data_IF_174847678925
#
_entry.id   IF_174847678925
#
_cell.length_a   1.000
_cell.length_b   1.000
_cell.length_c   1.000
_cell.angle_alpha   90.00
_cell.angle_beta   90.00
_cell.angle_gamma   90.00
#
_symmetry.space_group_name_H-M   'P 1'
#
loop_
_entity.id
_entity.type
_entity.pdbx_description
1 polymer ?
#
# COMPACT_ATOMS: atom_id res chain seq x y z
N UNK A 1 12.28 15.10 30.96
CA UNK A 1 12.79 16.36 29.89
C UNK A 1 14.23 15.51 29.47
N UNK A 2 14.01 15.37 28.31
CA UNK A 2 15.38 15.03 27.57
C UNK A 2 15.95 16.05 27.04
N UNK A 3 17.11 16.58 26.93
CA UNK A 3 17.99 17.70 26.95
C UNK A 3 17.96 17.62 25.31
N UNK A 4 17.43 18.63 24.71
CA UNK A 4 16.97 19.18 23.65
C UNK A 4 18.01 18.87 22.42
N UNK A 5 19.56 19.01 23.20
CA UNK A 5 20.66 19.24 22.52
C UNK A 5 21.58 18.18 21.85
N UNK A 6 21.01 17.12 23.06
CA UNK A 6 21.29 15.14 22.58
C UNK A 6 20.73 15.14 21.55
N UNK A 7 19.31 15.25 21.58
CA UNK A 7 18.53 14.93 20.56
C UNK A 7 18.61 15.45 19.17
N UNK A 8 18.76 16.75 19.29
CA UNK A 8 19.34 18.04 17.93
C UNK A 8 21.04 16.85 17.43
N UNK A 9 21.91 16.70 17.83
CA UNK A 9 22.76 16.02 17.99
C UNK A 9 23.06 14.77 17.50
N UNK A 10 22.00 13.70 17.58
CA UNK A 10 21.79 12.27 17.47
C UNK A 10 21.16 12.43 15.76
N UNK A 11 20.35 13.50 15.42
CA UNK A 11 19.90 13.77 14.65
C UNK A 11 20.53 14.30 13.74
N UNK A 12 21.46 15.18 13.85
CA UNK A 12 22.37 15.67 13.03
C UNK A 12 23.80 14.64 12.71
N UNK A 13 23.96 13.88 13.65
CA UNK A 13 25.11 12.51 13.15
C UNK A 13 23.76 11.58 12.06
N UNK A 14 22.49 11.63 12.53
CA UNK A 14 21.97 10.58 11.35
C UNK A 14 21.80 11.32 10.27
N UNK A 15 21.76 12.96 10.25
CA UNK A 15 21.35 13.63 8.97
C UNK A 15 22.64 13.77 8.26
N UNK A 16 24.04 13.50 8.42
CA UNK A 16 24.51 13.38 7.96
C UNK A 16 25.28 12.11 7.32
N UNK A 17 24.89 11.00 8.24
CA UNK A 17 25.10 9.80 7.61
C UNK A 17 23.97 9.75 6.52
N UNK A 18 22.76 9.98 6.38
CA UNK A 18 22.20 9.48 5.38
C UNK A 18 22.24 10.70 4.48
N UNK A 19 22.87 11.85 4.88
CA UNK A 19 23.20 12.71 3.63
C UNK A 19 21.20 13.61 3.63
N UNK A 20 20.81 13.66 4.28
CA UNK A 20 19.39 14.31 4.55
C UNK A 20 18.97 14.96 5.39
N UNK A 21 18.38 16.47 5.04
CA UNK A 21 18.09 17.25 6.13
C UNK A 21 17.19 16.82 6.70
N UNK A 22 17.51 16.24 8.32
CA UNK A 22 17.09 16.08 9.20
C UNK A 22 15.79 16.85 9.36
N UNK A 23 16.09 18.07 9.49
CA UNK A 23 15.08 19.39 10.38
C UNK A 23 14.30 19.56 9.28
N UNK A 24 14.34 19.59 8.25
CA UNK A 24 13.14 19.54 6.85
C UNK A 24 12.51 17.98 7.52
N UNK A 25 13.32 17.30 7.52
CA UNK A 25 12.54 16.00 7.12
C UNK A 25 11.41 15.99 8.86
N UNK A 26 11.96 16.47 9.96
CA UNK A 26 11.28 16.74 11.59
C UNK A 26 10.57 17.85 11.50
N UNK A 27 10.41 18.83 10.55
CA UNK A 27 9.02 19.77 10.96
C UNK A 27 8.25 19.27 9.25
N UNK A 28 8.32 18.55 8.73
CA UNK A 28 7.05 18.16 7.64
C UNK A 28 7.25 16.53 7.45
N UNK A 29 7.89 15.86 7.32
CA UNK A 29 7.75 14.52 7.34
C UNK A 29 7.59 13.99 9.18
N UNK A 30 8.07 14.59 9.83
CA UNK A 30 7.06 13.96 11.41
C UNK A 30 5.99 13.73 11.67
N UNK A 31 5.10 14.43 11.02
CA UNK A 31 3.39 14.41 10.58
C UNK A 31 3.46 12.72 10.25
N UNK A 32 3.72 13.06 9.48
CA UNK A 32 3.65 11.70 8.01
C UNK A 32 3.93 10.75 8.96
N UNK A 33 5.14 10.87 9.06
CA UNK A 33 5.69 9.55 9.94
C UNK A 33 4.84 9.16 11.00
N UNK A 34 4.49 10.23 11.87
CA UNK A 34 3.47 10.03 13.08
C UNK A 34 2.19 9.14 12.21
N UNK A 35 1.61 10.04 11.12
CA UNK A 35 0.57 8.84 10.75
C UNK A 35 0.51 7.96 10.28
N UNK A 36 1.36 7.18 9.41
CA UNK A 36 2.18 5.96 9.18
C UNK A 36 2.36 5.13 10.50
N UNK A 37 2.75 5.40 11.77
CA UNK A 37 2.85 4.53 12.75
C UNK A 37 1.48 4.44 13.27
N UNK A 38 0.46 5.41 13.39
CA UNK A 38 -0.55 5.40 14.07
C UNK A 38 -1.43 4.33 12.68
N UNK A 39 -1.56 4.15 11.79
CA UNK A 39 -1.79 3.67 10.84
C UNK A 39 -1.71 1.69 10.92
N UNK A 40 0.30 1.78 11.21
CA UNK A 40 0.61 0.37 11.65
C UNK A 40 0.15 -0.22 12.77
N UNK A 41 -0.13 0.69 13.68
CA UNK A 41 -1.30 0.56 15.10
C UNK A 41 -2.31 -0.14 14.90
N UNK A 42 -3.14 0.72 14.18
CA UNK A 42 -4.80 0.29 14.10
C UNK A 42 -4.54 -0.93 13.09
N UNK A 43 -4.26 -0.54 11.75
CA UNK A 43 -3.85 -1.96 11.50
C UNK A 43 -3.62 -3.18 12.16
N UNK A 44 -2.59 -3.78 13.09
CA UNK A 44 -2.31 -4.66 13.77
C UNK A 44 -3.56 -4.76 14.89
N UNK A 45 -4.16 -3.55 15.36
CA UNK A 45 -4.89 -3.93 16.40
C UNK A 45 -6.37 -4.57 15.47
N UNK A 46 -6.71 -3.92 14.23
CA UNK A 46 -7.57 -5.08 13.48
C UNK A 46 -7.33 -6.17 13.16
N UNK A 47 -5.92 -6.45 12.73
CA UNK A 47 -5.59 -8.33 12.70
C UNK A 47 -5.55 -8.76 13.92
N UNK A 48 -5.19 -7.94 15.02
CA UNK A 48 -5.32 -9.14 16.43
C UNK A 48 -6.75 -9.25 16.47
N UNK A 49 -7.50 -8.67 17.01
CA UNK A 49 -9.57 -8.87 16.50
C UNK A 49 -9.97 -9.70 15.91
N UNK A 50 -9.47 -9.38 14.11
CA UNK A 50 -9.82 -10.67 13.28
C UNK A 50 -8.99 -12.11 13.68
N UNK A 51 -8.17 -11.73 14.04
CA UNK A 51 -7.77 -13.36 13.87
C UNK A 51 -7.89 -14.40 15.08
N UNK A 52 -7.98 -13.38 16.48
CA UNK A 52 -8.95 -13.95 17.62
C UNK A 52 -10.36 -14.57 17.22
N UNK A 53 -11.07 -13.56 16.71
CA UNK A 53 -12.66 -13.73 16.61
C UNK A 53 -12.86 -14.15 15.75
N UNK A 54 -12.50 -14.08 14.24
CA UNK A 54 -13.25 -14.16 13.38
C UNK A 54 -12.86 -15.69 12.67
N UNK A 55 -13.36 -17.09 12.49
CA UNK A 55 -13.17 -18.15 11.83
C UNK A 55 -11.99 -17.94 10.45
N UNK A 56 -11.21 -18.56 10.42
CA UNK A 56 -10.12 -18.24 9.10
C UNK A 56 -10.71 -18.07 7.82
N UNK A 57 -12.28 -19.42 7.53
CA UNK A 57 -12.93 -19.39 6.24
C UNK A 57 -13.26 -17.74 5.89
N UNK A 58 -14.21 -17.23 7.43
CA UNK A 58 -14.60 -15.86 7.41
C UNK A 58 -14.03 -14.72 6.80
N UNK A 59 -12.66 -14.56 7.49
CA UNK A 59 -11.64 -13.28 7.20
C UNK A 59 -10.97 -14.10 5.96
N UNK A 60 -10.23 -15.14 5.62
CA UNK A 60 -10.41 -15.35 3.79
C UNK A 60 -11.05 -14.96 3.01
N UNK A 61 -12.41 -15.28 2.96
CA UNK A 61 -13.63 -14.81 2.21
C UNK A 61 -13.99 -13.32 2.04
N UNK A 62 -13.43 -12.60 3.13
CA UNK A 62 -13.81 -11.22 3.35
C UNK A 62 -12.36 -10.64 2.61
N UNK A 63 -11.10 -10.97 2.48
CA UNK A 63 -9.98 -10.53 2.19
C UNK A 63 -9.88 -10.60 0.91
N UNK A 64 -10.61 -11.80 -0.09
CA UNK A 64 -10.74 -12.17 -1.12
C UNK A 64 -11.48 -10.59 -1.61
N UNK A 65 -12.66 -10.62 -0.78
CA UNK A 65 -13.61 -9.78 -1.66
C UNK A 65 -13.13 -7.97 -1.54
N UNK A 66 -12.13 -7.79 -0.49
CA UNK A 66 -11.41 -6.45 -0.05
C UNK A 66 -10.28 -6.16 -1.49
N UNK A 67 -9.77 -7.52 -1.96
CA UNK A 67 -8.73 -7.75 -3.31
C UNK A 67 -9.16 -7.27 -3.98
N UNK A 68 -10.68 -8.21 -4.47
CA UNK A 68 -11.71 -7.59 -5.53
C UNK A 68 -11.81 -6.11 -5.73
N UNK A 69 -12.00 -5.31 -4.66
CA UNK A 69 -12.88 -3.96 -4.27
C UNK A 69 -11.74 -2.77 -4.72
N UNK A 70 -10.41 -3.39 -4.15
CA UNK A 70 -9.21 -2.59 -5.20
C UNK A 70 -8.34 -3.11 -5.75
N UNK A 71 -8.45 -3.35 -6.18
CA UNK A 71 -8.55 -4.13 -7.93
C UNK A 71 -9.67 -3.46 -8.48
N UNK A 72 -10.56 -3.39 -8.64
CA UNK A 72 -11.76 -2.90 -8.89
C UNK A 72 -11.69 -0.83 -8.69
N UNK A 73 -11.00 -0.73 -8.04
CA UNK A 73 -9.89 0.69 -7.84
C UNK A 73 -9.55 1.22 -8.94
N UNK A 74 -8.98 0.57 -9.65
CA UNK A 74 -8.37 1.04 -10.87
C UNK A 74 -8.89 1.80 -11.83
N UNK A 75 -10.41 1.37 -11.78
CA UNK A 75 -11.05 2.44 -12.59
C UNK A 75 -11.51 3.76 -11.79
N UNK A 76 -11.23 4.11 -10.96
CA UNK A 76 -11.39 5.31 -9.94
C UNK A 76 -10.35 6.18 -10.38
N UNK A 77 -9.40 6.30 -11.20
CA UNK A 77 -8.53 6.62 -11.73
C UNK A 77 -7.22 6.87 -10.85
N UNK A 78 -6.79 6.04 -9.82
CA UNK A 78 -5.50 5.88 -9.14
C UNK A 78 -4.52 7.14 -9.19
N UNK A 79 -3.88 7.21 -10.42
CA UNK A 79 -3.35 8.31 -10.78
C UNK A 79 -3.89 9.96 -10.69
N UNK A 80 -4.97 10.10 -10.73
CA UNK A 80 -5.51 11.51 -10.32
C UNK A 80 -5.39 12.01 -8.76
N UNK A 81 -4.85 11.42 -8.26
CA UNK A 81 -4.24 11.60 -6.60
C UNK A 81 -2.88 12.48 -7.06
N UNK A 82 -1.77 11.33 -7.68
CA UNK A 82 -0.49 12.39 -8.19
C UNK A 82 -0.80 13.38 -8.99
N UNK A 83 -1.86 13.40 -10.00
CA UNK A 83 -2.14 14.64 -10.78
C UNK A 83 -2.58 15.93 -10.33
N UNK A 84 -3.79 15.45 -9.54
CA UNK A 84 -3.91 16.96 -8.10
C UNK A 84 -2.92 17.27 -7.35
N UNK A 85 -2.06 16.65 -6.85
CA UNK A 85 -1.03 16.74 -6.07
C UNK A 85 0.22 17.94 -6.62
N UNK A 86 0.12 17.41 -8.03
CA UNK A 86 1.10 18.69 -8.99
C UNK A 86 0.40 19.79 -9.51
N UNK A 87 -1.17 19.57 -9.73
CA UNK A 87 -2.23 20.54 -10.40
C UNK A 87 -2.20 21.69 -8.84
N UNK A 88 -2.28 21.44 -7.85
CA UNK A 88 -2.55 22.25 -7.18
C UNK A 88 -1.58 21.98 -6.12
N UNK A 89 -0.09 21.75 -6.35
CA UNK A 89 1.03 22.48 -6.62
C UNK A 89 1.77 23.72 -7.21
N UNK A 90 0.83 23.58 -8.45
CA UNK A 90 1.05 24.77 -9.29
C UNK A 90 -0.17 25.90 -9.32
N UNK A 91 -0.74 26.02 -8.46
CA UNK A 91 -1.70 26.96 -8.28
C UNK A 91 -3.12 26.42 -8.48
N UNK A 92 -3.45 25.25 -9.50
CA UNK A 92 -4.59 25.11 -9.48
C UNK A 92 -5.38 24.50 -8.42
N UNK A 93 -6.15 24.99 -7.75
CA UNK A 93 -6.67 24.50 -6.56
C UNK A 93 -8.28 23.84 -7.26
N UNK A 94 -8.96 24.54 -8.30
CA UNK A 94 -9.82 23.46 -8.20
C UNK A 94 -9.92 22.25 -9.06
N UNK A 95 -8.54 22.15 -9.31
CA UNK A 95 -8.31 20.32 -9.67
C UNK A 95 -8.87 19.54 -8.67
N UNK A 96 -9.03 19.95 -7.46
CA UNK A 96 -10.42 19.25 -5.94
C UNK A 96 -11.07 18.59 -6.70
N UNK A 97 -12.01 19.65 -7.27
CA UNK A 97 -13.62 19.42 -7.71
C UNK A 97 -13.79 18.21 -9.25
N UNK A 98 -12.78 18.90 -9.84
CA UNK A 98 -12.75 18.20 -11.07
C UNK A 98 -11.89 16.97 -11.02
N UNK A 99 -11.01 16.48 -10.36
CA UNK A 99 -10.91 14.95 -9.64
C UNK A 99 -11.38 14.19 -9.47
N UNK A 100 -12.32 14.46 -8.18
CA UNK A 100 -13.42 14.24 -7.93
C UNK A 100 -14.42 13.75 -8.47
N UNK A 101 -15.32 14.22 -9.69
CA UNK A 101 -15.69 14.03 -10.26
C UNK A 101 -15.81 13.42 -11.85
N UNK A 102 -14.38 13.23 -11.93
CA UNK A 102 -13.81 11.99 -13.49
C UNK A 102 -13.07 10.68 -12.03
N UNK A 103 -13.58 10.92 -11.19
CA UNK A 103 -12.63 9.73 -10.20
C UNK A 103 -14.13 9.02 -9.99
N UNK A 104 -15.27 9.77 -9.77
CA UNK A 104 -16.46 9.21 -9.52
C UNK A 104 -17.12 8.68 -10.96
N UNK A 105 -16.96 9.32 -12.19
CA UNK A 105 -17.46 9.01 -13.49
C UNK A 105 -16.67 7.44 -13.97
N UNK A 106 -15.58 7.51 -13.67
CA UNK A 106 -14.91 6.52 -13.98
C UNK A 106 -15.03 5.46 -12.88
N UNK A 107 -14.82 5.47 -12.01
CA UNK A 107 -15.08 4.60 -10.92
C UNK A 107 -16.82 3.94 -11.35
N UNK A 108 -17.77 4.41 -12.21
CA UNK A 108 -18.77 3.60 -12.34
C UNK A 108 -18.38 2.82 -13.11
N UNK A 109 -17.59 2.41 -13.84
CA UNK A 109 -16.93 1.40 -14.76
C UNK A 109 -16.59 0.33 -13.54
N UNK A 110 -16.18 0.39 -12.52
CA UNK A 110 -15.73 -0.65 -11.13
C UNK A 110 -16.99 -1.75 -10.89
N UNK A 111 -17.71 -0.57 -10.62
CA UNK A 111 -19.47 -0.88 -9.94
C UNK A 111 -20.00 -1.79 -11.69
N UNK A 112 -19.71 -1.17 -12.86
CA UNK A 112 -20.38 -2.58 -13.94
C UNK A 112 -19.19 -3.82 -13.49
N UNK A 113 -18.22 -3.78 -13.41
CA UNK A 113 -17.36 -4.89 -13.41
C UNK A 113 -18.14 -6.04 -12.03
N UNK A 114 -17.81 -5.14 -10.96
CA UNK A 114 -18.80 -5.92 -9.65
C UNK A 114 -19.77 -6.29 -9.93
N UNK A 115 -21.02 -5.83 -10.62
CA UNK A 115 -22.39 -6.16 -10.46
C UNK A 115 -22.40 -7.14 -11.24
N UNK A 116 -21.14 -7.28 -12.52
CA UNK A 116 -21.21 -8.94 -13.64
C UNK A 116 -20.45 -9.98 -12.40
N UNK A 117 -19.29 -9.52 -11.82
CA UNK A 117 -19.23 -10.43 -10.74
C UNK A 117 -19.81 -11.10 -9.74
N UNK A 118 -20.72 -9.68 -9.59
CA UNK A 118 -22.29 -10.14 -8.74
C UNK A 118 -23.17 -11.22 -8.92
N UNK A 119 -23.10 -10.68 -9.88
CA UNK A 119 -24.39 -11.66 -11.16
C UNK A 119 -23.85 -13.01 -11.45
N UNK A 120 -22.48 -13.17 -11.74
CA UNK A 120 -21.84 -13.83 -11.90
C UNK A 120 -21.82 -15.32 -10.71
N UNK A 121 -21.28 -14.60 -9.78
CA UNK A 121 -21.18 -15.54 -8.63
C UNK A 121 -22.94 -16.17 -7.97
N UNK A 122 -23.73 -15.48 -8.06
CA UNK A 122 -25.05 -15.54 -7.46
C UNK A 122 -25.43 -16.75 -8.71
N UNK A 123 -25.41 -16.95 -10.06
CA UNK A 123 -25.45 -18.07 -11.45
C UNK A 123 -24.92 -19.16 -10.58
N UNK A 124 -23.47 -19.37 -9.75
CA UNK A 124 -23.11 -19.91 -9.83
C UNK A 124 -23.21 -20.66 -7.98
N UNK A 125 -24.61 -19.94 -7.67
CA UNK A 125 -24.82 -20.37 -6.31
C UNK A 125 -24.20 -19.93 -4.86
N UNK A 126 -22.78 -19.27 -5.22
CA UNK A 126 -22.16 -18.75 -3.75
C UNK A 126 -23.05 -17.14 -3.82
N UNK A 127 -24.30 -17.14 -2.85
CA UNK A 127 -24.77 -15.91 -2.41
C UNK A 127 -24.49 -15.00 -1.44
N UNK A 128 -23.05 -15.78 -0.96
CA UNK A 128 -21.99 -14.84 -0.27
C UNK A 128 -21.37 -13.65 -0.90
N UNK A 129 -20.64 -14.10 -1.59
CA UNK A 129 -19.55 -13.75 -2.87
C UNK A 129 -20.77 -12.97 -3.43
N UNK A 130 -21.72 -13.21 -3.89
CA UNK A 130 -22.53 -12.06 -5.05
C UNK A 130 -23.29 -10.83 -4.14
N UNK A 131 -23.63 -11.24 -3.14
CA UNK A 131 -24.30 -9.90 -2.27
C UNK A 131 -23.42 -9.18 -1.92
N UNK A 132 -22.11 -9.51 -1.67
CA UNK A 132 -21.12 -8.85 -1.46
C UNK A 132 -20.25 -8.04 -2.54
N UNK A 133 -20.41 -8.71 -3.62
CA UNK A 133 -20.05 -7.88 -4.83
C UNK A 133 -21.54 -6.91 -5.54
N UNK A 134 -22.40 -7.02 -4.76
CA UNK A 134 -23.57 -6.37 -4.60
C UNK A 134 -23.38 -4.88 -3.99
N UNK A 135 -23.33 -5.22 -2.80
CA UNK A 135 -23.04 -4.43 -1.44
C UNK A 135 -21.57 -3.14 -1.96
N UNK A 136 -20.27 -4.38 -2.50
CA UNK A 136 -18.91 -3.46 -3.36
C UNK A 136 -19.23 -2.82 -4.54
N UNK A 137 -20.38 -2.55 -5.38
CA UNK A 137 -20.83 -2.35 -6.84
C UNK A 137 -21.37 -0.38 -6.07
N UNK A 138 -22.05 -0.10 -5.09
CA UNK A 138 -22.62 0.96 -4.33
C UNK A 138 -21.17 1.40 -4.69
N UNK A 139 -20.49 1.02 -3.51
CA UNK A 139 -19.54 2.30 -2.80
C UNK A 139 -18.08 1.98 -3.73
N UNK A 140 -17.68 1.58 -4.71
CA UNK A 140 -17.11 1.31 -5.48
C UNK A 140 -15.88 2.72 -5.94
N UNK A 141 -17.19 3.44 -6.85
CA UNK A 141 -17.21 5.40 -7.27
C UNK A 141 -16.79 5.71 -5.83
N UNK A 142 -17.34 5.61 -5.16
CA UNK A 142 -17.20 6.63 -3.88
C UNK A 142 -16.07 6.78 -2.54
N UNK A 143 -15.56 5.66 -2.21
CA UNK A 143 -14.85 5.33 -1.32
C UNK A 143 -13.51 6.13 -1.69
N UNK A 144 -12.71 5.29 -3.31
CA UNK A 144 -11.48 6.11 -3.47
C UNK A 144 -11.52 7.25 -4.07
N UNK A 145 -13.09 7.88 -4.38
CA UNK A 145 -12.71 9.27 -5.04
C UNK A 145 -12.83 10.37 -4.05
N UNK A 146 -13.59 9.88 -2.39
CA UNK A 146 -13.63 11.25 -2.11
C UNK A 146 -11.97 11.54 -1.07
N UNK A 147 -11.55 10.29 -0.84
CA UNK A 147 -10.03 10.25 -0.74
C UNK A 147 -9.29 11.05 -1.42
N UNK A 148 -9.62 12.09 -2.46
CA UNK A 148 -9.02 13.02 -3.32
C UNK A 148 -8.52 14.33 -2.24
N UNK A 149 -9.46 14.39 -1.75
CA UNK A 149 -8.74 15.45 -0.34
C UNK A 149 -7.34 15.60 0.62
N UNK A 150 -6.43 14.16 0.35
CA UNK A 150 -5.44 13.76 0.66
C UNK A 150 -4.56 14.60 -0.44
N UNK A 151 -4.93 14.38 -1.31
CA UNK A 151 -4.04 14.34 -2.65
C UNK A 151 -3.90 16.04 -2.41
N UNK A 152 -4.94 16.49 -2.23
CA UNK A 152 -5.20 18.49 -2.17
C UNK A 152 -4.44 18.65 -1.20
N UNK A 153 -4.56 18.47 0.28
CA UNK A 153 -3.54 18.68 1.39
C UNK A 153 -2.37 18.32 1.18
N UNK A 154 -1.99 17.10 0.54
CA UNK A 154 -0.58 17.59 0.46
C UNK A 154 0.12 18.10 -0.94
N UNK A 155 -0.84 18.67 -2.05
CA UNK A 155 -0.16 19.50 -3.18
C UNK A 155 -0.28 20.97 -2.03
N UNK A 156 -0.52 21.36 -1.44
CA UNK A 156 -0.95 22.80 -0.66
C UNK A 156 0.26 22.59 0.70
N UNK A 157 0.84 21.60 0.50
CA UNK A 157 1.49 21.22 1.99
C UNK A 157 1.25 21.34 3.25
N UNK A 158 -0.08 20.85 3.50
CA UNK A 158 -0.97 21.25 4.67
C UNK A 158 -0.65 20.08 5.42
N UNK A 159 0.92 19.50 5.66
CA UNK A 159 0.77 17.93 5.93
C UNK A 159 0.64 17.96 7.36
N UNK A 160 -0.42 18.32 8.88
CA UNK A 160 -0.46 18.22 9.85
C UNK A 160 -2.05 18.22 9.98
N UNK A 161 -2.71 18.76 8.92
CA UNK A 161 -4.12 18.61 8.38
C UNK A 161 -4.53 17.52 8.00
N UNK A 162 -3.62 16.83 7.39
CA UNK A 162 -3.32 15.45 6.78
C UNK A 162 -3.50 14.47 7.74
N UNK A 163 -2.21 14.59 8.06
CA UNK A 163 -2.12 13.54 9.28
C UNK A 163 -3.37 13.54 10.09
N UNK A 164 -3.72 14.43 11.11
CA UNK A 164 -4.79 14.39 11.47
C UNK A 164 -5.97 13.73 11.19
N UNK A 165 -6.41 14.27 9.81
CA UNK A 165 -7.28 13.74 8.96
C UNK A 165 -6.85 12.06 8.59
N UNK A 166 -5.51 11.89 8.14
CA UNK A 166 -5.23 9.75 8.70
C UNK A 166 -5.78 9.02 9.60
N UNK A 167 -4.97 9.66 10.86
CA UNK A 167 -5.21 9.33 12.12
C UNK A 167 -6.58 9.50 12.44
N UNK A 168 -7.58 10.15 12.61
CA UNK A 168 -8.72 10.22 12.82
C UNK A 168 -9.89 9.17 12.08
N UNK A 169 -9.43 8.94 10.66
CA UNK A 169 -10.10 7.83 9.38
C UNK A 169 -9.47 6.63 9.96
N UNK A 170 -8.15 6.09 10.34
CA UNK A 170 -7.92 5.03 10.82
C UNK A 170 -8.15 4.69 11.94
N UNK A 171 -8.66 5.63 13.56
CA UNK A 171 -8.83 5.54 14.49
C UNK A 171 -10.80 4.90 14.33
N UNK A 172 -11.21 5.64 13.78
CA UNK A 172 -12.92 5.22 13.24
C UNK A 172 -13.01 4.30 12.48
N UNK A 173 -11.73 3.82 11.45
CA UNK A 173 -12.39 2.59 10.67
C UNK A 173 -12.17 1.34 11.84
N UNK A 174 -10.86 1.55 12.18
CA UNK A 174 -10.50 0.30 13.52
C UNK A 174 -11.54 0.05 14.42
N UNK A 175 -11.76 0.82 15.11
CA UNK A 175 -13.20 1.18 16.41
C UNK A 175 -14.20 0.11 15.55
N UNK A 176 -14.91 0.82 14.37
CA UNK A 176 -16.19 0.33 13.46
C UNK A 176 -16.03 -1.11 13.28
N UNK A 177 -15.11 -1.38 12.92
CA UNK A 177 -14.91 -2.62 12.57
C UNK A 177 -14.55 -3.51 13.42
N UNK A 178 -13.75 -3.03 14.75
CA UNK A 178 -13.56 -4.31 15.84
C UNK A 178 -15.18 -4.06 16.78
N UNK A 179 -16.01 -3.48 16.44
CA UNK A 179 -17.71 -3.38 17.18
C UNK A 179 -18.02 -4.28 16.49
N UNK A 180 -17.64 -4.24 15.08
CA UNK A 180 -18.60 -5.09 14.28
C UNK A 180 -18.06 -6.64 14.51
N UNK A 181 -16.75 -6.77 14.69
CA UNK A 181 -16.86 -8.30 14.85
C UNK A 181 -17.24 -8.84 15.78
N UNK A 182 -17.48 -7.87 16.71
CA UNK A 182 -18.19 -8.17 17.99
C UNK A 182 -19.74 -8.85 17.79
N UNK A 183 -20.19 -7.51 16.90
CA UNK A 183 -22.05 -8.08 16.45
C UNK A 183 -21.88 -9.36 15.60
N UNK A 184 -21.06 -9.13 14.48
CA UNK A 184 -21.51 -10.45 13.77
C UNK A 184 -20.43 -11.05 12.75
N UNK A 185 -20.40 -12.14 12.31
CA UNK A 185 -19.36 -12.92 11.44
C UNK A 185 -19.90 -13.02 9.95
N UNK A 186 -21.35 -12.30 9.82
CA UNK A 186 -21.80 -12.05 8.41
C UNK A 186 -20.73 -11.32 7.61
N UNK A 187 -20.30 -11.61 6.10
CA UNK A 187 -19.20 -11.49 5.47
C UNK A 187 -19.63 -10.35 4.86
N UNK A 188 -21.14 -10.40 4.16
CA UNK A 188 -21.38 -9.37 3.64
C UNK A 188 -21.71 -8.01 4.37
N UNK A 189 -22.55 -8.22 5.78
CA UNK A 189 -22.39 -6.70 6.85
C UNK A 189 -21.25 -6.22 6.89
N UNK A 190 -19.76 -7.16 7.12
CA UNK A 190 -18.71 -6.83 7.71
C UNK A 190 -18.10 -6.23 6.35
N UNK A 191 -18.46 -6.36 4.74
CA UNK A 191 -17.89 -5.62 3.68
C UNK A 191 -18.39 -4.18 3.57
N UNK A 192 -20.04 -4.84 3.90
CA UNK A 192 -20.44 -2.74 3.78
C UNK A 192 -20.70 -2.07 4.61
N UNK A 193 -19.80 -2.35 6.45
CA UNK A 193 -19.05 -2.04 7.23
C UNK A 193 -17.91 -1.00 6.62
N UNK A 194 -17.01 -1.92 6.66
CA UNK A 194 -15.71 -1.30 6.24
C UNK A 194 -15.92 -0.25 4.60
N UNK A 195 -16.50 -0.64 3.99
CA UNK A 195 -16.91 -0.15 2.81
C UNK A 195 -17.62 1.60 3.12
N UNK A 196 -18.34 1.59 4.55
CA UNK A 196 -19.02 2.79 5.24
C UNK A 196 -17.81 3.52 6.17
N UNK A 197 -17.34 2.72 6.80
CA UNK A 197 -16.47 3.26 7.38
C UNK A 197 -15.00 3.87 7.04
N UNK A 198 -15.11 3.66 5.73
CA UNK A 198 -14.03 4.22 4.90
C UNK A 198 -14.33 5.21 4.25
N UNK A 199 -15.80 5.06 3.89
CA UNK A 199 -16.56 6.64 2.89
C UNK A 199 -16.75 7.61 4.04
N UNK A 200 -17.53 7.21 5.05
CA UNK A 200 -17.72 8.35 5.99
C UNK A 200 -16.96 9.22 6.50
N UNK A 201 -15.49 8.95 6.96
CA UNK A 201 -14.54 9.86 7.00
C UNK A 201 -14.17 10.52 5.99
N UNK A 202 -13.97 9.81 4.74
CA UNK A 202 -13.75 10.63 3.81
C UNK A 202 -14.75 11.57 3.43
N UNK A 203 -15.94 11.82 3.16
CA UNK A 203 -16.83 12.63 3.06
C UNK A 203 -16.96 13.78 3.90
N UNK A 204 -16.85 13.52 5.06
CA UNK A 204 -16.62 14.55 6.28
C UNK A 204 -15.14 15.58 6.04
N UNK A 205 -13.89 14.48 5.63
CA UNK A 205 -12.67 15.24 5.31
C UNK A 205 -12.55 15.72 4.01
N UNK A 206 -13.71 15.42 2.93
CA UNK A 206 -13.34 16.13 1.87
C UNK A 206 -14.24 17.28 2.07
N UNK A 207 -15.38 17.50 2.48
CA UNK A 207 -16.31 18.81 2.57
C UNK A 207 -15.47 19.65 3.77
N UNK A 208 -14.82 19.29 4.59
CA UNK A 208 -14.19 20.43 5.57
C UNK A 208 -13.07 20.98 4.75
N UNK A 209 -12.38 19.93 4.26
CA UNK A 209 -11.22 20.77 3.02
C UNK A 209 -11.50 21.62 2.18
N UNK A 210 -12.83 21.47 1.65
CA UNK A 210 -14.07 22.77 0.79
C UNK A 210 -13.98 23.42 1.33
N UNK A 211 -14.39 23.38 2.51
CA UNK A 211 -14.95 24.70 3.87
C UNK A 211 -14.22 25.30 4.30
N UNK A 212 -12.86 24.70 4.69
CA UNK A 212 -11.76 25.64 4.99
C UNK A 212 -10.98 26.18 4.08
N UNK A 213 -10.76 26.02 2.38
CA UNK A 213 -10.10 26.32 1.40
C UNK A 213 -10.94 27.16 0.35
N UNK A 214 -10.73 28.74 -0.04
CA UNK A 214 -11.20 28.84 -1.11
C UNK A 214 -10.55 28.34 -2.32
N UNK A 215 -11.54 27.69 -2.88
CA UNK A 215 -10.88 26.83 -4.35
C UNK A 215 -10.98 28.26 -5.32
N UNK A 216 -10.06 28.89 -5.53
CA UNK A 216 -9.92 29.88 -6.39
C UNK A 216 -8.93 29.37 -7.47
N UNK A 217 -9.20 30.14 -9.06
CA UNK A 217 -8.29 29.30 -9.75
C UNK A 217 -8.99 28.70 -10.98
N UNK A 218 -8.32 28.78 -12.74
CA UNK A 218 -8.46 28.19 -13.32
C UNK A 218 -8.49 26.52 -13.24
N UNK A 219 -8.96 25.42 -14.00
CA UNK A 219 -8.89 24.12 -14.13
C UNK A 219 -7.39 23.75 -14.62
N UNK A 220 -6.83 22.65 -14.21
CA UNK A 220 -5.83 22.47 -14.94
C UNK A 220 -6.38 21.71 -15.82
N UNK A 221 -5.68 21.72 -17.68
CA UNK A 221 -6.39 21.23 -18.92
C UNK A 221 -5.75 20.19 -18.70
N UNK A 222 -4.50 19.97 -18.41
CA UNK A 222 -3.99 18.60 -18.48
C UNK A 222 -4.13 17.97 -18.14
N UNK A 223 -4.69 17.86 -16.62
CA UNK A 223 -4.82 17.17 -15.47
C UNK A 223 -5.62 15.81 -15.65
N UNK A 224 -6.64 15.61 -16.75
CA UNK A 224 -7.52 14.21 -17.00
C UNK A 224 -6.68 13.21 -17.70
N UNK A 225 -5.62 13.55 -18.61
CA UNK A 225 -4.69 12.91 -19.75
C UNK A 225 -3.61 12.37 -18.76
N UNK A 226 -3.32 13.40 -17.93
CA UNK A 226 -1.75 13.01 -17.00
C UNK A 226 -2.30 11.55 -16.23
N UNK A 227 -3.49 11.85 -15.09
CA UNK A 227 -4.20 10.88 -14.67
C UNK A 227 -4.05 9.75 -15.24
N UNK A 228 -5.02 9.60 -16.94
CA UNK A 228 -4.56 8.13 -17.02
C UNK A 228 -3.57 7.79 -17.52
N UNK A 229 -2.89 8.26 -17.96
CA UNK A 229 -1.27 7.73 -18.19
C UNK A 229 -0.65 7.18 -16.94
N UNK A 230 -0.97 8.03 -15.64
CA UNK A 230 -0.34 7.69 -14.38
C UNK A 230 -1.06 6.34 -14.37
N UNK A 231 -2.64 6.25 -14.38
CA UNK A 231 -3.48 5.32 -14.09
C UNK A 231 -3.29 3.62 -14.40
N UNK A 232 -2.79 3.88 -16.23
CA UNK A 232 -2.78 3.04 -16.98
C UNK A 232 -1.36 2.54 -16.97
N UNK A 233 0.01 3.16 -16.83
CA UNK A 233 0.90 2.39 -15.96
C UNK A 233 1.08 1.34 -14.55
N UNK A 234 -0.09 2.34 -13.98
CA UNK A 234 -0.29 1.25 -12.51
C UNK A 234 -1.20 -0.03 -12.11
N UNK A 235 -2.01 -0.01 -13.91
CA UNK A 235 -2.85 -1.27 -13.93
C UNK A 235 -2.08 -2.97 -13.76
N UNK A 236 -0.85 -3.20 -14.56
CA UNK A 236 -0.56 -4.19 -14.41
C UNK A 236 0.28 -4.72 -13.10
N UNK A 237 0.81 -3.43 -12.52
CA UNK A 237 1.33 -3.76 -10.95
C UNK A 237 0.15 -3.60 -10.02
N UNK A 238 -0.91 -3.38 -9.76
CA UNK A 238 -1.93 -3.36 -8.85
C UNK A 238 -2.65 -4.57 -9.57
N UNK A 239 -3.07 -5.46 -10.22
CA UNK A 239 -3.59 -6.70 -10.36
C UNK A 239 -2.50 -7.83 -9.84
N UNK A 240 -0.78 -7.46 -10.37
CA UNK A 240 0.25 -8.34 -10.23
C UNK A 240 0.08 -8.74 -8.51
N UNK A 241 -0.18 -7.08 -7.73
CA UNK A 241 0.03 -6.92 -6.42
C UNK A 241 -1.26 -7.76 -6.01
N UNK A 242 -2.15 -7.94 -5.90
CA UNK A 242 -3.49 -8.88 -5.39
C UNK A 242 -3.85 -9.82 -6.10
N UNK A 243 -2.83 -10.79 -7.34
CA UNK A 243 -2.72 -11.81 -7.55
C UNK A 243 -2.89 -13.33 -6.91
N UNK A 244 -1.76 -13.26 -6.01
CA UNK A 244 -1.39 -14.11 -4.42
C UNK A 244 -2.96 -14.04 -4.02
N UNK A 245 -3.93 -13.33 -3.82
CA UNK A 245 -4.54 -13.41 -3.15
C UNK A 245 -5.64 -14.60 -3.66
N UNK A 246 -5.79 -13.89 -4.99
CA UNK A 246 -7.24 -14.65 -6.04
C UNK A 246 -6.39 -16.24 -6.08
N UNK A 247 -5.08 -16.19 -6.49
CA UNK A 247 -4.58 -18.10 -6.21
C UNK A 247 -4.62 -18.01 -5.03
N UNK A 248 -4.07 -17.94 -4.32
CA UNK A 248 -4.70 -18.52 -2.63
C UNK A 248 -6.33 -19.07 -2.27
N UNK A 249 -6.76 -18.18 -3.39
CA UNK A 249 -8.74 -18.01 -2.91
C UNK A 249 -9.28 -19.08 -3.61
N UNK A 250 -8.82 -19.06 -4.86
CA UNK A 250 -8.82 -20.05 -5.72
C UNK A 250 -8.55 -21.58 -6.01
N UNK A 251 -7.20 -21.69 -5.82
CA UNK A 251 -6.75 -22.72 -5.57
C UNK A 251 -6.76 -23.90 -4.67
N UNK A 252 -6.63 -22.88 -3.39
CA UNK A 252 -5.98 -23.58 -1.68
C UNK A 252 -7.72 -23.02 -0.98
N UNK A 253 -8.34 -22.38 -1.43
CA UNK A 253 -9.55 -21.84 -0.41
C UNK A 253 -9.55 -20.48 0.17
N UNK A 254 -10.75 -20.27 0.97
CA UNK A 254 -11.36 -19.67 1.88
C UNK A 254 -9.47 -19.50 3.41
N UNK A 255 -9.47 -20.39 3.64
CA UNK A 255 -9.28 -20.60 5.00
C UNK A 255 -7.54 -20.84 4.82
N UNK A 256 -7.17 -21.23 3.71
CA UNK A 256 -5.44 -20.99 3.14
C UNK A 256 -4.92 -19.85 2.99
N UNK A 257 -6.55 -18.70 2.09
CA UNK A 257 -5.88 -17.20 2.05
C UNK A 257 -5.98 -16.51 3.41
N UNK A 258 -6.17 -16.56 4.48
CA UNK A 258 -6.48 -16.48 5.44
C UNK A 258 -5.09 -16.47 6.17
N UNK A 259 -4.95 -17.97 6.43
CA UNK A 259 -3.06 -18.22 6.84
C UNK A 259 -2.04 -17.59 6.03
N UNK A 260 -2.48 -17.56 4.51
CA UNK A 260 -1.68 -16.43 3.68
C UNK A 260 -1.57 -15.17 4.40
N UNK A 261 -2.56 -14.64 4.51
CA UNK A 261 -2.64 -13.17 4.38
C UNK A 261 -2.04 -13.07 6.08
N UNK A 262 -2.08 -13.95 6.84
CA UNK A 262 -1.25 -13.76 8.28
C UNK A 262 0.26 -14.20 8.34
N UNK A 263 0.51 -14.48 7.31
CA UNK A 263 1.69 -15.40 7.06
C UNK A 263 2.68 -14.29 6.53
N UNK A 264 2.17 -13.47 5.45
CA UNK A 264 2.98 -12.56 4.75
C UNK A 264 2.52 -10.96 5.98
N UNK A 265 1.99 -10.50 6.52
CA UNK A 265 1.05 -9.42 7.11
C UNK A 265 2.73 -8.99 8.40
N UNK A 266 2.85 -9.41 9.06
CA UNK A 266 4.39 -9.12 10.05
C UNK A 266 5.19 -8.83 9.01
N UNK A 267 6.05 -9.73 8.04
CA UNK A 267 7.08 -8.83 7.55
C UNK A 267 6.95 -7.89 6.86
N UNK A 268 5.66 -7.81 5.95
CA UNK A 268 5.32 -6.69 5.21
C UNK A 268 4.85 -5.26 5.95
N UNK A 269 4.37 -5.46 6.99
CA UNK A 269 4.53 -4.04 7.80
C UNK A 269 6.38 -3.86 8.34
N UNK A 270 7.33 -4.97 9.09
CA UNK A 270 7.84 -4.43 9.36
C UNK A 270 9.30 -3.57 7.76
N UNK A 271 8.92 -4.47 6.60
CA UNK A 271 9.19 -3.38 5.31
C UNK A 271 8.84 -2.48 4.96
N UNK A 272 7.20 -2.07 4.98
CA UNK A 272 6.71 -0.64 5.57
C UNK A 272 7.57 0.39 6.30
N UNK A 273 7.95 0.19 6.98
CA UNK A 273 8.92 1.18 7.75
C UNK A 273 9.94 1.55 7.21
N UNK A 274 10.77 0.50 6.19
CA UNK A 274 11.87 1.21 5.60
C UNK A 274 11.59 1.95 4.04
N UNK A 275 10.22 2.08 3.56
CA UNK A 275 9.75 2.15 2.49
C UNK A 275 9.65 4.15 2.46
N UNK A 276 9.50 4.19 3.57
CA UNK A 276 9.73 5.74 3.00
C UNK A 276 10.93 6.42 2.65
N UNK A 277 11.90 5.77 4.02
CA UNK A 277 13.24 6.44 3.52
C UNK A 277 14.07 6.79 2.41
N UNK A 278 13.79 6.01 1.24
CA UNK A 278 14.38 6.46 -0.26
C UNK A 278 13.55 7.31 -0.95
N UNK A 279 12.24 7.69 -0.27
CA UNK A 279 11.94 8.94 -1.16
C UNK A 279 11.93 10.44 -0.52
N UNK A 280 12.24 10.45 0.95
CA UNK A 280 13.18 11.42 1.47
C UNK A 280 14.66 11.70 0.45
N UNK A 281 14.86 10.82 0.32
CA UNK A 281 16.30 10.80 -0.23
C UNK A 281 16.19 11.22 -1.86
N UNK A 282 15.04 11.29 -2.79
CA UNK A 282 14.82 11.95 -4.03
C UNK A 282 15.64 12.99 -4.32
N UNK A 283 15.04 14.17 -3.46
CA UNK A 283 15.69 15.40 -3.71
C UNK A 283 17.01 16.17 -3.97
N UNK A 284 17.78 14.93 -3.33
CA UNK A 284 19.22 15.06 -3.09
C UNK A 284 19.61 14.18 -4.41
N UNK A 285 19.18 13.49 -4.63
CA UNK A 285 19.73 12.52 -5.74
C UNK A 285 19.31 13.40 -7.34
N UNK A 286 18.81 13.99 -6.90
CA UNK A 286 18.33 14.87 -8.10
C UNK A 286 19.75 16.07 -8.50
N UNK A 287 20.01 16.16 -7.19
CA UNK A 287 21.71 16.98 -6.90
C UNK A 287 22.98 16.49 -7.35
N UNK A 288 23.03 15.57 -7.75
CA UNK A 288 24.33 14.49 -7.46
C UNK A 288 24.15 14.09 -9.27
N UNK A 289 25.97 13.93 -9.03
CA UNK A 289 26.35 13.33 -10.40
C UNK A 289 25.73 11.67 -10.37
N UNK A 290 25.68 11.39 -11.77
CA UNK A 290 25.16 10.04 -11.95
C UNK A 290 26.05 8.91 -10.95
N UNK A 291 27.70 9.01 -11.59
CA UNK A 291 28.81 8.38 -10.91
C UNK A 291 28.59 8.77 -9.28
N UNK A 292 28.35 9.67 -8.63
CA UNK A 292 28.52 9.49 -7.32
C UNK A 292 27.62 8.91 -6.74
N UNK A 293 26.08 9.28 -7.21
CA UNK A 293 25.03 8.24 -7.00
C UNK A 293 25.14 7.18 -6.99
N UNK A 294 25.71 6.49 -8.19
CA UNK A 294 26.11 4.81 -7.88
C UNK A 294 26.55 4.34 -6.85
N UNK A 295 27.97 4.89 -6.64
CA UNK A 295 28.91 4.60 -5.43
C UNK A 295 28.30 4.62 -4.14
N UNK A 296 27.24 5.60 -3.91
CA UNK A 296 26.68 6.15 -2.71
C UNK A 296 25.50 5.19 -2.42
N UNK A 297 24.61 4.58 -3.75
CA UNK A 297 23.74 4.09 -3.58
C UNK A 297 24.45 2.54 -2.96
N UNK A 298 25.49 2.19 -3.56
CA UNK A 298 26.39 1.08 -3.36
C UNK A 298 26.42 0.42 -2.19
N UNK A 299 26.93 1.82 -1.43
CA UNK A 299 27.49 1.71 0.04
C UNK A 299 26.21 1.27 1.04
N UNK A 300 25.40 2.45 0.73
CA UNK A 300 24.21 2.22 1.36
C UNK A 300 23.03 1.32 1.11
N UNK A 301 22.93 0.49 0.09
CA UNK A 301 22.65 -1.00 -0.34
C UNK A 301 23.13 -1.88 0.86
N UNK A 302 24.52 -2.06 0.80
CA UNK A 302 24.87 -3.07 1.21
C UNK A 302 25.10 -3.02 2.87
N UNK A 303 24.95 -1.81 3.54
CA UNK A 303 24.52 -1.20 4.69
C UNK A 303 23.15 -2.03 5.28
N UNK A 304 22.28 -1.59 4.26
CA UNK A 304 20.51 -2.01 4.36
C UNK A 304 20.66 -3.22 4.69
N UNK A 305 21.16 -3.62 3.41
CA UNK A 305 21.42 -5.23 3.61
C UNK A 305 21.55 -5.96 5.26
N UNK A 306 22.86 -5.66 5.00
CA UNK A 306 23.33 -6.33 6.34
C UNK A 306 22.36 -6.09 7.46
N UNK A 307 22.11 -4.80 8.31
CA UNK A 307 20.65 -4.29 8.33
C UNK A 307 19.19 -5.41 8.69
N UNK A 308 18.86 -5.65 7.27
CA UNK A 308 17.99 -6.03 6.83
C UNK A 308 18.07 -7.30 7.31
N UNK A 309 19.12 -8.39 7.04
CA UNK A 309 19.84 -9.34 7.26
C UNK A 309 19.46 -9.40 9.09
N UNK A 310 19.91 -8.36 9.73
CA UNK A 310 19.46 -8.87 11.23
C UNK A 310 18.16 -8.43 11.52
N UNK A 311 17.83 -7.57 10.84
CA UNK A 311 15.95 -7.62 11.26
C UNK A 311 15.49 -9.19 10.95
N UNK A 312 15.47 -9.77 9.91
CA UNK A 312 15.27 -10.86 9.69
C UNK A 312 15.67 -11.85 10.21
N UNK A 313 16.77 -11.82 10.83
CA UNK A 313 17.22 -13.04 11.53
C UNK A 313 16.42 -12.92 13.08
N UNK A 314 16.50 -11.75 13.37
CA UNK A 314 15.73 -11.27 15.01
C UNK A 314 14.09 -11.89 14.55
N UNK A 315 13.77 -11.99 13.50
CA UNK A 315 12.23 -11.93 13.28
C UNK A 315 11.83 -13.91 13.27
N UNK A 316 13.10 -14.27 12.30
CA UNK A 316 12.96 -15.78 12.30
C UNK A 316 12.96 -16.64 13.64
N UNK A 317 13.79 -15.74 14.76
CA UNK A 317 13.85 -16.45 15.93
C UNK A 317 12.72 -16.24 16.80
N UNK A 318 12.10 -14.86 16.51
CA UNK A 318 11.03 -14.39 17.97
C UNK A 318 9.69 -14.52 16.71
N UNK A 319 9.42 -15.33 15.59
CA UNK A 319 8.47 -15.45 15.29
C UNK A 319 6.78 -16.39 15.53
N UNK A 320 7.62 -17.59 16.15
CA UNK A 320 7.07 -18.14 16.80
C UNK A 320 6.51 -18.16 18.29
N UNK A 321 7.39 -17.23 18.83
CA UNK A 321 6.63 -16.88 20.15
C UNK A 321 6.01 -15.48 20.02
N UNK A 322 5.62 -14.46 19.10
CA UNK A 322 4.95 -13.50 18.36
C UNK A 322 3.29 -14.13 18.03
N UNK A 323 3.75 -14.88 17.05
CA UNK A 323 2.31 -15.74 16.60
C UNK A 323 1.47 -16.20 18.14
N UNK A 324 2.23 -17.07 19.10
CA UNK A 324 1.70 -17.57 19.86
C UNK A 324 0.97 -16.67 20.81
N UNK A 325 1.54 -15.38 20.79
CA UNK A 325 0.72 -14.16 21.64
C UNK A 325 -0.15 -13.54 21.53
N UNK A 326 0.06 -13.36 19.77
CA UNK A 326 -0.77 -12.19 19.36
C UNK A 326 -2.12 -12.79 18.41
N UNK A 327 -1.29 -14.31 17.62
CA UNK A 327 -2.49 -15.08 16.38
C UNK A 327 -2.43 -16.32 16.89
N UNK A 328 -2.49 -16.63 18.05
CA UNK A 328 -3.11 -18.14 18.36
C UNK A 328 -3.50 -19.02 17.08
N UNK A 329 -4.34 -18.52 16.73
CA UNK A 329 -5.23 -19.40 15.49
C UNK A 329 -4.51 -19.44 14.27
N UNK A 330 -3.62 -18.93 14.16
CA UNK A 330 -2.57 -18.91 12.89
C UNK A 330 -0.93 -19.35 13.37
N UNK A 331 -1.03 -20.41 13.77
CA UNK A 331 0.45 -20.89 14.19
C UNK A 331 1.12 -21.92 13.07
N UNK A 332 0.36 -22.23 11.92
CA UNK A 332 0.49 -22.69 10.82
C UNK A 332 1.01 -21.49 9.55
N UNK A 333 0.86 -20.38 9.59
CA UNK A 333 1.27 -19.48 8.97
C UNK A 333 3.03 -19.18 9.88
N UNK A 334 3.18 -19.44 10.67
CA UNK A 334 4.63 -19.18 11.36
C UNK A 334 5.48 -19.44 10.87
N UNK A 335 5.83 -21.18 9.98
CA UNK A 335 6.93 -21.15 8.89
C UNK A 335 6.61 -20.51 7.42
N UNK A 336 5.76 -20.50 7.39
CA UNK A 336 4.92 -19.41 6.01
C UNK A 336 5.86 -18.15 6.16
N UNK A 337 5.89 -17.45 7.37
CA UNK A 337 5.79 -15.90 7.36
C UNK A 337 7.35 -16.08 7.91
N UNK A 338 8.72 -17.00 8.36
CA UNK A 338 9.49 -16.77 8.16
C UNK A 338 10.29 -16.74 6.92
N UNK A 339 9.38 -17.91 5.89
CA UNK A 339 10.35 -17.87 4.70
C UNK A 339 10.13 -16.66 4.13
N UNK A 340 8.99 -16.03 4.28
CA UNK A 340 8.55 -14.80 3.67
C UNK A 340 9.10 -13.68 3.98
N UNK A 341 10.04 -13.65 4.88
CA UNK A 341 10.79 -12.65 6.12
C UNK A 341 11.77 -12.44 5.21
N UNK A 342 12.48 -14.17 4.79
CA UNK A 342 13.43 -13.61 3.54
C UNK A 342 13.40 -12.53 2.66
N UNK A 343 11.96 -12.19 2.12
CA UNK A 343 11.73 -11.16 0.88
C UNK A 343 12.44 -9.51 1.22
N UNK A 344 12.56 -9.68 2.74
CA UNK A 344 13.23 -8.18 3.16
C UNK A 344 13.99 -8.02 2.89
N UNK A 345 15.21 -8.83 2.87
CA UNK A 345 16.38 -8.93 2.10
C UNK A 345 16.71 -7.87 0.80
N UNK A 346 15.74 -8.09 0.05
CA UNK A 346 14.91 -7.55 -1.17
C UNK A 346 14.98 -6.12 -0.84
N UNK A 347 15.31 -5.01 0.25
CA UNK A 347 14.79 -3.61 0.29
C UNK A 347 16.05 -2.98 -0.01
N UNK A 348 17.30 -3.26 0.26
CA UNK A 348 18.30 -2.65 -0.60
C UNK A 348 17.87 -1.47 -1.91
N UNK A 349 17.22 -2.41 -2.65
CA UNK A 349 16.76 -1.97 -4.24
C UNK A 349 15.88 -0.86 -4.02
N UNK A 350 15.16 -0.52 -3.20
CA UNK A 350 14.36 0.50 -2.93
C UNK A 350 15.00 1.92 -3.12
N UNK A 351 16.11 2.09 -2.79
CA UNK A 351 16.63 3.03 -3.82
C UNK A 351 17.20 3.28 -4.89
N UNK A 352 16.95 2.78 -5.76
CA UNK A 352 17.18 2.30 -7.25
C UNK A 352 15.91 3.20 -7.90
N UNK A 353 14.35 2.56 -7.49
CA UNK A 353 13.75 3.28 -8.07
C UNK A 353 14.12 5.04 -8.44
N UNK A 354 13.44 5.38 -6.89
CA UNK A 354 13.96 7.55 -6.74
C UNK A 354 15.04 7.59 -7.50
N UNK A 355 16.49 6.68 -7.94
CA UNK A 355 17.29 7.48 -8.54
C UNK A 355 17.55 7.61 -10.18
N UNK A 356 16.38 6.21 -10.43
CA UNK A 356 15.75 6.02 -11.86
C UNK A 356 14.90 7.35 -12.57
N UNK A 357 14.19 7.80 -11.35
CA UNK A 357 13.23 8.79 -11.10
C UNK A 357 13.86 10.02 -11.10
N UNK A 358 15.21 9.99 -10.73
CA UNK A 358 15.72 11.64 -10.15
C UNK A 358 16.21 11.73 -11.78
N UNK A 359 16.62 10.98 -12.55
CA UNK A 359 17.48 11.21 -13.46
C UNK A 359 16.54 10.91 -14.78
N UNK A 360 15.53 10.97 -14.47
CA UNK A 360 14.68 10.91 -15.84
C UNK A 360 14.56 9.77 -16.76
N UNK A 361 15.40 8.23 -16.14
CA UNK A 361 15.57 7.32 -17.17
C UNK A 361 13.99 6.60 -17.41
N UNK A 362 13.64 7.18 -18.26
CA UNK A 362 11.77 6.85 -18.23
C UNK A 362 11.81 5.50 -19.03
N UNK A 363 12.94 4.76 -19.90
CA UNK A 363 12.57 3.89 -20.41
C UNK A 363 12.98 2.71 -19.57
N UNK A 364 14.18 2.84 -18.66
CA UNK A 364 14.33 1.56 -17.68
C UNK A 364 13.08 1.60 -16.92
N UNK A 365 12.47 2.33 -16.32
CA UNK A 365 11.09 2.17 -15.30
C UNK A 365 10.08 1.76 -16.18
N UNK A 366 10.00 1.86 -17.14
CA UNK A 366 8.95 0.94 -17.97
C UNK A 366 9.72 -0.44 -18.42
N UNK A 367 10.72 -0.77 -18.79
CA UNK A 367 11.14 -1.95 -18.60
C UNK A 367 11.19 -3.15 -16.87
N UNK A 368 11.05 -2.14 -16.27
CA UNK A 368 11.18 -2.62 -15.24
C UNK A 368 9.49 -2.76 -14.21
N UNK A 369 8.86 -1.57 -14.65
CA UNK A 369 7.33 -1.94 -14.76
C UNK A 369 6.55 -3.12 -14.92
N UNK A 370 7.22 -3.52 -16.41
CA UNK A 370 6.83 -4.32 -17.18
C UNK A 370 7.16 -5.87 -16.87
N UNK A 371 8.65 -5.94 -16.87
CA UNK A 371 9.14 -7.63 -16.57
C UNK A 371 8.78 -7.91 -15.46
N UNK A 372 8.96 -6.88 -14.40
CA UNK A 372 8.95 -7.73 -12.74
C UNK A 372 7.28 -7.98 -12.57
N UNK A 373 6.75 -7.76 -12.88
CA UNK A 373 4.86 -8.06 -12.34
C UNK A 373 4.82 -9.37 -13.82
N UNK A 374 5.12 -9.09 -14.71
CA UNK A 374 5.11 -10.40 -15.69
C UNK A 374 5.87 -12.02 -14.94
N UNK A 375 7.26 -11.56 -14.68
CA UNK A 375 7.58 -12.65 -13.96
C UNK A 375 7.24 -13.33 -12.88
N UNK A 376 6.56 -12.30 -11.76
CA UNK A 376 5.40 -12.76 -10.51
C UNK A 376 4.41 -13.08 -11.23
N UNK A 377 3.77 -13.00 -11.95
CA UNK A 377 2.33 -13.67 -12.36
C UNK A 377 2.97 -14.73 -12.73
N UNK A 378 3.59 -15.24 -13.44
CA UNK A 378 3.91 -16.43 -14.52
C UNK A 378 4.99 -17.33 -13.59
N UNK A 379 5.63 -16.89 -11.79
CA UNK A 379 6.12 -18.19 -11.05
C UNK A 379 5.02 -18.09 -9.93
N UNK A 380 4.13 -17.17 -9.61
CA UNK A 380 3.33 -17.65 -8.78
C UNK A 380 2.01 -18.62 -9.47
N UNK A 381 1.94 -18.14 -10.88
CA UNK A 381 0.27 -18.91 -11.54
C UNK A 381 1.04 -20.50 -11.39
N UNK A 382 1.98 -20.86 -11.72
CA UNK A 382 2.84 -21.97 -11.77
C UNK A 382 3.08 -22.83 -10.49
N UNK A 383 3.72 -21.67 -9.48
CA UNK A 383 4.08 -22.69 -8.23
C UNK A 383 3.23 -22.70 -7.36
N UNK A 384 1.99 -21.83 -7.20
CA UNK A 384 0.97 -22.28 -6.49
C UNK A 384 0.01 -23.42 -6.50
N UNK A 385 -0.43 -23.88 -7.74
CA UNK A 385 -0.85 -25.14 -7.99
C UNK A 385 -0.52 -26.58 -7.77
N UNK A 386 0.73 -26.25 -7.77
CA UNK A 386 2.07 -27.49 -7.58
C UNK A 386 2.28 -27.59 -6.02
N UNK A 387 2.51 -26.55 -5.89
CA UNK A 387 3.23 -26.48 -4.07
C UNK A 387 2.73 -25.85 -2.87
N UNK A 388 1.16 -25.20 -3.43
CA UNK A 388 0.25 -24.95 -2.68
C UNK A 388 0.72 -23.55 -1.81
N UNK A 389 0.67 -23.34 -0.38
CA UNK A 389 0.76 -22.05 0.47
C UNK A 389 2.20 -21.94 -0.12
N UNK A 390 3.19 -22.91 0.17
CA UNK A 390 4.43 -22.96 0.28
C UNK A 390 4.75 -22.30 -1.21
N UNK A 391 4.19 -22.71 -2.34
CA UNK A 391 4.39 -22.33 -3.51
C UNK A 391 4.09 -21.32 -3.97
N UNK A 392 3.15 -20.71 -3.31
CA UNK A 392 2.92 -19.68 -3.23
C UNK A 392 3.90 -18.13 -2.76
N UNK A 393 3.93 -18.49 -1.26
CA UNK A 393 5.19 -17.84 -0.63
C UNK A 393 6.56 -18.12 -1.39
N UNK A 394 6.92 -18.97 -1.93
CA UNK A 394 7.87 -19.05 -2.33
C UNK A 394 7.89 -18.23 -3.88
N UNK A 395 7.14 -18.09 -4.32
CA UNK A 395 6.97 -17.36 -5.92
C UNK A 395 6.91 -15.91 -5.30
N UNK A 396 6.72 -15.49 -4.59
CA UNK A 396 6.66 -14.23 -3.83
C UNK A 396 7.96 -13.33 -3.63
N UNK A 397 8.64 -14.33 -2.58
CA UNK A 397 10.52 -14.51 -2.55
C UNK A 397 11.43 -14.59 -3.49
N UNK A 398 11.56 -15.10 -4.68
CA UNK A 398 11.63 -15.48 -5.92
C UNK A 398 11.67 -14.35 -6.57
N UNK A 399 10.00 -13.88 -6.71
CA UNK A 399 9.82 -12.42 -7.53
C UNK A 399 10.60 -11.69 -7.30
N UNK A 400 10.72 -11.49 -5.92
CA UNK A 400 11.12 -10.19 -5.11
C UNK A 400 12.61 -10.22 -5.76
N UNK A 401 13.46 -11.33 -5.16
CA UNK A 401 14.59 -11.36 -5.12
C UNK A 401 14.69 -11.32 -6.92
N UNK A 402 14.61 -11.97 -7.99
CA UNK A 402 14.64 -11.35 -9.06
C UNK A 402 14.09 -10.05 -9.69
N UNK A 403 13.08 -9.62 -9.11
CA UNK A 403 12.76 -7.54 -8.73
C UNK A 403 14.34 -7.02 -9.03
N UNK A 404 15.15 -7.23 -7.50
CA UNK A 404 15.74 -6.86 -6.84
C UNK A 404 16.97 -7.22 -8.33
N UNK A 405 17.35 -8.48 -8.85
CA UNK A 405 18.71 -8.81 -9.64
C UNK A 405 17.96 -7.60 -11.09
N UNK A 406 17.23 -7.18 -11.23
CA UNK A 406 16.84 -6.68 -12.47
C UNK A 406 16.86 -5.18 -12.14
N UNK A 407 16.67 -4.79 -10.99
CA UNK A 407 16.90 -3.43 -10.92
C UNK A 407 18.26 -2.89 -10.73
N UNK A 408 19.07 -3.98 -10.30
CA UNK A 408 20.79 -3.58 -9.37
C UNK A 408 21.15 -3.82 -11.10
N UNK A 409 20.84 -4.93 -12.47
CA UNK A 409 21.04 -4.80 -13.64
C UNK A 409 21.03 -3.45 -14.51
N UNK A 410 19.66 -2.87 -14.61
CA UNK A 410 19.28 -2.06 -14.91
C UNK A 410 20.01 -0.50 -14.65
N UNK A 411 20.45 -0.98 -13.50
CA UNK A 411 21.01 0.12 -12.96
C UNK A 411 22.71 0.58 -12.81
N UNK A 412 23.52 -0.30 -12.67
CA UNK A 412 24.64 -0.62 -12.95
C UNK A 412 25.29 -0.98 -14.63
N UNK A 413 24.65 -1.59 -15.02
CA UNK A 413 25.28 -2.28 -16.33
C UNK A 413 24.90 -1.22 -17.55
N UNK A 414 24.50 -0.34 -16.89
CA UNK A 414 24.25 0.72 -18.25
C UNK A 414 24.64 2.20 -17.67
#
# INVERSE_FOLDING_TARGET
MFPRERVSNWLNKISDFLGINLSYIVKGGSFLTLGNFFSIAANFALAFFFARLLPKEVYGTYSYILAWISVLGIFALPGMDKAVIQSVSNGFESSLFLGLKKKIRYGVLGTLVALILGAYYFYNGNQILAWAFFVGAVFIPFVNSFQIYNAFLLGKKYFKTQTLYLILSQLFIALTLITAIFLTQNIVYLVGIYLLANLIPSLIFFFRTRLLTKLTGPEDPGITSFAKHLSLINVVSTISGYLDQFLAFHFLGPANLATYTFAIAPPEQIKGLFQSIPDLALPKFSERSEEDLKKTIKRKSIILFIFAGLVVGIYILLASWFYKIFFPRYLDSVFLSQIFALSMLNTPTTFIIPALTAHKKIKKLYWFNIISPVFQISVMTILTPLYGLIGLILARVVARTFTTAVSLIIYYKT
#
